data_IF_506260379535
#
_entry.id   IF_506260379535
#
_cell.length_a   1.000
_cell.length_b   1.000
_cell.length_c   1.000
_cell.angle_alpha   90.00
_cell.angle_beta   90.00
_cell.angle_gamma   90.00
#
_symmetry.space_group_name_H-M   'P 1'
#
loop_
_entity.id
_entity.type
_entity.pdbx_description
1 polymer ?
#
# COMPACT_ATOMS: atom_id res chain seq x y z
N UNK A 1 7.12 16.90 13.43
CA UNK A 1 6.80 16.20 12.54
C UNK A 1 5.81 14.55 13.42
N UNK A 2 4.77 14.68 13.19
CA UNK A 2 3.93 13.61 13.74
C UNK A 2 4.31 12.52 14.17
N UNK A 3 4.33 11.41 15.32
CA UNK A 3 4.47 10.06 15.52
C UNK A 3 3.81 9.24 13.92
N UNK A 4 2.75 9.17 13.77
CA UNK A 4 2.01 8.72 12.33
C UNK A 4 3.33 8.83 10.98
N UNK A 5 3.47 9.90 11.05
CA UNK A 5 4.27 10.19 9.66
C UNK A 5 5.38 9.89 9.59
N UNK A 6 5.95 9.63 10.53
CA UNK A 6 7.41 8.76 10.78
C UNK A 6 7.10 7.16 10.68
N UNK A 7 5.99 6.86 11.37
CA UNK A 7 5.48 5.15 10.85
C UNK A 7 5.00 5.06 9.69
N UNK A 8 4.19 6.04 8.81
CA UNK A 8 3.85 6.12 7.53
C UNK A 8 5.13 5.89 6.41
N UNK A 9 6.16 7.09 6.67
CA UNK A 9 7.26 7.24 6.21
C UNK A 9 8.13 5.84 6.05
N UNK A 10 8.41 5.11 7.18
CA UNK A 10 9.07 4.09 7.23
C UNK A 10 8.25 2.54 7.01
N UNK A 11 6.99 2.47 6.91
CA UNK A 11 5.88 1.76 5.99
C UNK A 11 5.52 2.00 4.75
N UNK A 12 6.26 3.14 4.51
CA UNK A 12 5.56 3.40 2.38
C UNK A 12 6.19 2.30 2.33
N UNK A 13 7.52 2.37 1.99
CA UNK A 13 8.18 1.15 1.02
C UNK A 13 7.40 -0.29 1.09
N UNK A 14 7.25 -0.64 2.38
CA UNK A 14 6.26 -2.30 2.75
C UNK A 14 4.76 -2.05 1.74
N UNK A 15 4.34 -0.99 2.18
CA UNK A 15 3.19 -0.25 1.62
C UNK A 15 2.95 -0.27 0.30
N UNK A 16 3.47 0.28 -0.51
CA UNK A 16 3.98 0.91 -1.86
C UNK A 16 4.13 -0.45 -2.22
N UNK A 17 5.08 -1.31 -1.87
CA UNK A 17 5.20 -2.87 -2.65
C UNK A 17 4.32 -4.38 -2.37
N UNK A 18 3.77 -3.87 -1.66
CA UNK A 18 1.89 -4.71 -1.22
C UNK A 18 1.35 -4.51 -2.31
N UNK A 19 0.78 -2.68 -2.84
CA UNK A 19 0.26 -2.19 -3.42
C UNK A 19 0.97 -2.67 -4.79
N UNK A 20 1.66 -2.62 -5.61
CA UNK A 20 2.25 -2.95 -6.64
C UNK A 20 1.92 -4.76 -6.93
N UNK A 21 1.98 -5.60 -6.03
CA UNK A 21 1.78 -7.20 -6.09
C UNK A 21 0.51 -7.18 -6.63
N UNK A 22 -0.44 -7.03 -5.37
CA UNK A 22 -1.78 -6.40 -5.61
C UNK A 22 -2.39 -6.17 -6.91
N UNK A 23 -1.91 -5.01 -7.48
CA UNK A 23 -2.37 -3.87 -8.74
C UNK A 23 -1.78 -5.55 -9.72
N UNK A 24 -0.67 -5.75 -9.48
CA UNK A 24 -0.40 -6.70 -10.46
C UNK A 24 -1.56 -8.16 -10.76
N UNK A 25 -1.16 -8.55 -9.27
CA UNK A 25 -2.35 -9.86 -9.34
C UNK A 25 -4.02 -9.78 -9.75
N UNK A 26 -4.42 -8.47 -9.11
CA UNK A 26 -5.38 -7.55 -10.24
C UNK A 26 -5.84 -8.19 -11.63
N UNK A 27 -4.34 -7.77 -12.14
CA UNK A 27 -4.72 -7.48 -13.46
C UNK A 27 -4.70 -9.01 -14.16
N UNK A 28 -4.20 -9.68 -13.82
CA UNK A 28 -3.78 -11.40 -13.37
C UNK A 28 -5.34 -11.73 -13.54
N UNK A 29 -6.31 -11.29 -12.49
CA UNK A 29 -7.10 -11.80 -12.33
C UNK A 29 -8.34 -11.13 -13.31
N UNK A 30 -8.50 -10.11 -13.50
CA UNK A 30 -9.34 -9.02 -14.86
C UNK A 30 -8.79 -9.72 -16.06
N UNK A 31 -7.72 -10.06 -16.03
CA UNK A 31 -7.42 -10.73 -17.62
C UNK A 31 -8.41 -12.53 -17.99
N UNK A 32 -8.65 -13.19 -16.81
CA UNK A 32 -9.58 -14.11 -17.19
C UNK A 32 -11.28 -13.59 -17.87
N UNK A 33 -11.51 -12.26 -17.02
CA UNK A 33 -12.82 -11.49 -17.84
C UNK A 33 -12.15 -10.76 -19.00
N UNK A 34 -10.68 -10.40 -20.03
CA UNK A 34 -10.64 -10.63 -21.03
C UNK A 34 -10.13 -9.52 -20.80
N UNK A 35 -9.58 -8.62 -20.15
CA UNK A 35 -8.77 -7.60 -19.68
C UNK A 35 -7.07 -7.56 -20.10
N UNK A 36 -6.99 -6.60 -20.46
CA UNK A 36 -5.21 -6.03 -20.80
C UNK A 36 -4.39 -6.73 -19.25
N UNK A 37 -3.24 -7.72 -19.70
CA UNK A 37 -3.06 -7.41 -18.16
C UNK A 37 -1.46 -6.66 -17.79
N UNK A 38 -1.58 -6.16 -16.84
CA UNK A 38 -0.68 -4.85 -16.91
C UNK A 38 0.94 -5.12 -16.71
N UNK A 39 1.48 -4.61 -17.52
CA UNK A 39 3.28 -4.52 -17.40
C UNK A 39 3.48 -4.50 -15.83
N UNK A 40 4.37 -5.40 -15.15
CA UNK A 40 5.18 -5.02 -14.51
C UNK A 40 5.57 -3.56 -14.03
N UNK A 41 6.25 -3.14 -14.66
CA UNK A 41 6.27 -1.68 -14.50
C UNK A 41 5.82 -0.87 -14.39
N UNK A 42 4.45 -0.88 -15.09
CA UNK A 42 2.82 -0.36 -14.83
C UNK A 42 2.56 -0.38 -13.63
N UNK A 43 2.69 -1.64 -12.86
CA UNK A 43 1.90 -1.70 -11.35
C UNK A 43 2.78 -1.07 -10.33
N UNK A 44 4.17 -1.40 -10.67
CA UNK A 44 5.03 -0.59 -9.30
C UNK A 44 4.72 1.30 -9.97
N UNK A 45 4.71 1.78 -10.95
CA UNK A 45 4.46 2.96 -10.75
C UNK A 45 2.95 3.18 -10.41
N UNK A 46 1.94 2.89 -11.10
CA UNK A 46 0.66 2.26 -10.03
C UNK A 46 0.64 3.03 -8.81
N UNK A 47 1.64 1.77 -8.50
CA UNK A 47 1.11 1.35 -6.79
C UNK A 47 2.11 2.92 -6.05
N UNK A 48 2.61 3.29 -6.62
CA UNK A 48 3.01 4.66 -5.83
C UNK A 48 2.08 5.59 -5.37
N UNK A 49 1.22 6.03 -6.34
CA UNK A 49 -0.04 7.06 -5.54
C UNK A 49 -0.69 5.86 -5.05
N UNK A 50 -1.24 4.41 -5.45
CA UNK A 50 -2.36 4.04 -5.11
C UNK A 50 -1.67 3.15 -3.64
N UNK A 51 -0.56 3.13 -3.51
CA UNK A 51 -0.12 2.66 -2.00
C UNK A 51 0.27 3.56 -0.82
N UNK A 52 -0.09 4.94 -1.24
CA UNK A 52 -0.25 5.93 -0.44
C UNK A 52 -1.56 5.80 1.06
N UNK A 53 -2.83 5.67 0.48
CA UNK A 53 -4.15 5.70 1.29
C UNK A 53 -3.53 4.49 1.72
N UNK A 54 -3.85 3.14 1.84
CA UNK A 54 -3.63 1.74 2.36
C UNK A 54 -2.30 2.01 3.35
N UNK A 55 -1.26 2.96 3.49
CA UNK A 55 -0.14 2.98 4.18
C UNK A 55 -0.59 3.88 5.01
N UNK A 56 -1.68 4.80 5.05
CA UNK A 56 -1.78 6.12 6.14
C UNK A 56 -2.76 5.20 6.68
N UNK A 57 -3.76 4.54 5.68
CA UNK A 57 -4.86 4.03 6.88
C UNK A 57 -4.18 2.97 8.64
N UNK A 58 -3.18 2.44 7.60
CA UNK A 58 -2.42 1.14 8.37
C UNK A 58 -1.56 1.89 9.84
N UNK A 59 -0.78 2.82 9.17
CA UNK A 59 0.17 3.88 10.11
C UNK A 59 -1.07 4.39 11.39
N UNK A 60 -2.02 4.82 11.23
CA UNK A 60 -3.17 5.83 11.84
C UNK A 60 -3.71 4.31 12.91
N UNK A 61 -3.91 3.28 11.92
CA UNK A 61 -4.22 1.89 13.22
C UNK A 61 -2.80 1.51 14.47
N UNK A 62 -2.13 1.60 13.65
CA UNK A 62 -0.61 1.31 14.37
C UNK A 62 -0.26 2.11 15.88
N UNK A 63 -0.51 3.55 15.45
CA UNK A 63 -0.31 4.78 16.47
C UNK A 63 -1.44 4.68 16.82
N UNK A 64 -2.62 4.10 16.84
CA UNK A 64 -4.03 4.58 17.65
C UNK A 64 -3.47 2.53 18.47
N UNK A 65 -2.71 1.68 18.19
CA UNK A 65 -2.63 0.29 18.96
C UNK A 65 -1.74 1.03 19.97
N UNK A 66 -0.51 1.81 19.36
CA UNK A 66 0.58 1.82 20.22
C UNK A 66 0.03 3.06 21.72
N UNK A 67 -1.15 4.07 21.44
CA UNK A 67 -1.12 4.71 22.19
C UNK A 67 -2.30 3.99 23.21
N UNK A 68 -2.77 2.55 23.07
CA UNK A 68 -3.44 1.70 24.20
C UNK A 68 -3.02 0.99 24.81
N UNK A 69 -1.28 0.99 24.27
CA UNK A 69 -0.46 -0.10 24.73
C UNK A 69 0.61 0.72 25.73
N UNK A 70 0.45 2.03 25.83
CA UNK A 70 1.27 3.02 26.75
C UNK A 70 0.31 3.37 27.43
N UNK A 71 -1.08 3.07 27.67
CA UNK A 71 -2.23 3.22 28.86
C UNK A 71 -2.15 1.98 29.71
#
# INVERSE_FOLDING_TARGET
MTRQLRLTLLLYPFGAGAAAVNLFFASLILSWVGMPVMAPSVAVFGSVVLGIPPTWFFAGHIDRLMRKAES
#
